data_IF_850062677616
#
_entry.id   IF_850062677616
#
_cell.length_a   1.000
_cell.length_b   1.000
_cell.length_c   1.000
_cell.angle_alpha   90.00
_cell.angle_beta   90.00
_cell.angle_gamma   90.00
#
_symmetry.space_group_name_H-M   'P 1'
#
loop_
_entity.id
_entity.type
_entity.pdbx_description
1 polymer ?
#
# COMPACT_ATOMS: atom_id res chain seq x y z
N UNK A 1 10.81 35.81 -3.78
CA UNK A 1 11.22 36.29 -5.36
C UNK A 1 12.75 36.00 -5.25
N UNK A 2 13.55 36.45 -3.93
CA UNK A 2 14.41 36.12 -3.49
C UNK A 2 15.92 35.06 -4.95
N UNK A 3 15.22 34.08 -5.51
CA UNK A 3 15.88 33.12 -6.19
C UNK A 3 16.08 33.38 -7.42
N UNK A 4 14.82 34.20 -8.20
CA UNK A 4 15.35 34.43 -9.30
C UNK A 4 15.08 36.36 -9.36
N UNK A 5 15.40 36.66 -8.27
CA UNK A 5 15.46 38.35 -8.04
C UNK A 5 14.70 39.52 -8.83
N UNK A 6 13.09 38.92 -8.95
CA UNK A 6 12.26 40.06 -9.69
C UNK A 6 11.38 40.99 -8.13
N UNK A 7 11.14 41.94 -8.92
CA UNK A 7 10.19 42.53 -8.11
C UNK A 7 9.07 42.96 -7.79
N UNK A 8 8.38 41.42 -8.26
CA UNK A 8 7.15 41.07 -7.52
C UNK A 8 6.81 40.05 -8.54
N UNK A 9 5.64 39.56 -8.17
CA UNK A 9 4.85 38.12 -8.77
C UNK A 9 3.01 38.54 -8.76
N UNK A 10 2.62 38.35 -10.11
CA UNK A 10 1.07 38.50 -10.11
C UNK A 10 0.65 36.76 -10.21
N UNK A 11 0.30 36.26 -9.35
CA UNK A 11 -0.55 35.48 -9.17
C UNK A 11 -2.40 35.26 -10.25
N UNK A 12 -1.94 34.45 -11.14
CA UNK A 12 -3.30 33.97 -11.64
C UNK A 12 -4.11 32.83 -11.68
N UNK A 13 -4.75 32.76 -10.81
CA UNK A 13 -6.03 31.37 -10.07
C UNK A 13 -7.21 31.23 -10.73
N UNK A 14 -7.50 29.92 -11.41
CA UNK A 14 -8.86 29.80 -11.76
C UNK A 14 -8.94 28.56 -11.06
N UNK A 15 -10.52 28.95 -10.23
CA UNK A 15 -10.74 28.37 -9.25
C UNK A 15 -12.10 27.28 -9.85
N UNK A 16 -12.25 26.83 -10.92
CA UNK A 16 -13.48 26.07 -11.87
C UNK A 16 -13.17 26.04 -13.08
N UNK A 17 -14.55 26.17 -13.74
CA UNK A 17 -14.86 25.73 -15.73
C UNK A 17 -15.20 27.23 -15.83
N UNK A 18 -15.40 28.15 -15.45
CA UNK A 18 -15.95 29.33 -15.88
C UNK A 18 -15.03 30.35 -16.06
N UNK A 19 -15.29 31.64 -16.62
CA UNK A 19 -14.35 32.91 -17.24
C UNK A 19 -14.28 33.93 -15.80
N UNK A 20 -15.74 33.40 -14.56
CA UNK A 20 -16.00 34.48 -13.89
C UNK A 20 -15.14 33.40 -11.99
N UNK A 21 -14.67 32.58 -12.56
CA UNK A 21 -13.53 32.11 -11.52
C UNK A 21 -12.68 32.20 -11.43
N UNK A 22 -11.81 32.95 -12.36
CA UNK A 22 -10.48 33.51 -12.30
C UNK A 22 -10.37 34.87 -11.49
N UNK A 23 -9.30 35.03 -10.42
CA UNK A 23 -8.84 36.29 -9.78
C UNK A 23 -7.35 36.04 -9.63
N UNK A 24 -7.10 37.54 -9.61
CA UNK A 24 -5.70 37.94 -10.18
C UNK A 24 -5.71 38.45 -8.75
N UNK A 25 -4.02 38.49 -8.28
CA UNK A 25 -3.83 38.59 -6.91
C UNK A 25 -2.41 39.13 -7.41
N UNK A 26 -1.58 40.29 -7.10
CA UNK A 26 -0.41 40.59 -7.13
C UNK A 26 0.42 40.71 -5.81
N UNK A 27 1.64 39.97 -5.31
CA UNK A 27 2.50 40.25 -4.16
C UNK A 27 3.44 40.96 -4.84
N UNK A 28 4.00 42.55 -4.14
CA UNK A 28 5.77 42.89 -3.99
C UNK A 28 6.56 42.09 -3.16
N UNK A 29 7.72 42.24 -3.41
CA UNK A 29 8.85 42.01 -2.98
C UNK A 29 9.39 42.82 -1.67
N UNK A 30 8.98 41.53 -0.79
CA UNK A 30 9.43 41.97 0.70
C UNK A 30 10.99 41.62 1.01
N UNK A 31 11.67 42.27 1.47
CA UNK A 31 12.97 42.21 1.63
C UNK A 31 13.55 41.64 2.64
N UNK A 32 12.93 42.02 3.92
CA UNK A 32 12.67 41.64 5.18
C UNK A 32 12.42 40.29 5.49
N UNK A 33 11.49 40.16 5.03
CA UNK A 33 10.50 38.65 4.84
C UNK A 33 11.30 37.44 4.06
N UNK A 34 12.00 38.01 3.19
CA UNK A 34 13.04 37.16 2.23
C UNK A 34 14.03 36.55 2.95
N UNK A 35 14.75 37.97 3.63
CA UNK A 35 15.94 37.45 4.76
C UNK A 35 15.92 36.28 5.64
N UNK A 36 14.59 36.85 6.67
CA UNK A 36 13.92 35.92 7.70
C UNK A 36 13.87 34.38 6.80
N UNK A 37 13.69 34.22 5.83
CA UNK A 37 12.82 32.73 4.63
C UNK A 37 14.52 32.18 4.68
N UNK A 38 15.19 33.10 3.96
CA UNK A 38 16.80 32.58 3.77
C UNK A 38 17.50 32.13 5.05
N UNK A 39 17.28 32.86 6.02
CA UNK A 39 17.94 32.56 7.38
C UNK A 39 17.38 30.52 7.88
N UNK A 40 16.17 30.67 8.12
CA UNK A 40 15.12 29.66 8.09
C UNK A 40 15.66 28.07 7.17
N UNK A 41 15.65 28.94 5.72
CA UNK A 41 15.51 27.59 4.88
C UNK A 41 17.68 27.21 5.30
N UNK A 42 18.67 28.06 5.44
CA UNK A 42 19.83 28.11 6.18
C UNK A 42 19.96 27.06 6.84
N UNK A 43 19.23 27.69 8.03
CA UNK A 43 18.99 26.27 9.55
C UNK A 43 18.74 25.38 8.91
N UNK A 44 17.78 24.98 8.71
CA UNK A 44 17.24 23.88 8.00
C UNK A 44 18.10 22.78 7.42
N UNK A 45 18.34 23.13 6.05
CA UNK A 45 19.58 22.99 5.64
C UNK A 45 21.38 22.09 6.36
N UNK A 46 21.51 23.02 7.31
CA UNK A 46 22.44 23.13 7.77
C UNK A 46 21.93 21.20 9.23
N UNK A 47 20.98 21.81 9.89
CA UNK A 47 20.35 21.16 11.32
C UNK A 47 20.36 19.72 10.65
N UNK A 48 19.23 19.85 9.66
CA UNK A 48 18.51 18.48 9.01
C UNK A 48 19.14 18.23 7.57
N UNK A 49 19.27 18.56 6.78
CA UNK A 49 20.16 17.80 5.56
C UNK A 49 21.34 18.13 5.65
N UNK A 50 22.25 18.59 5.88
CA UNK A 50 23.48 18.14 6.04
C UNK A 50 23.96 17.37 7.36
N UNK A 51 23.24 17.34 8.32
CA UNK A 51 23.36 16.30 9.37
C UNK A 51 22.71 14.82 9.01
N UNK A 52 22.16 14.93 7.76
CA UNK A 52 21.84 13.46 7.61
C UNK A 52 20.24 12.81 8.54
N UNK A 53 19.95 14.14 9.15
CA UNK A 53 18.46 13.94 9.87
C UNK A 53 16.84 13.67 9.23
N UNK A 54 16.94 12.59 8.87
CA UNK A 54 15.35 12.27 8.24
C UNK A 54 14.26 13.00 9.53
N UNK A 55 13.54 13.59 8.78
CA UNK A 55 12.18 14.02 9.31
C UNK A 55 11.51 12.61 9.92
N UNK A 56 11.00 12.93 10.91
CA UNK A 56 9.50 12.39 11.57
C UNK A 56 8.78 11.67 10.45
N UNK A 57 8.17 10.83 10.46
CA UNK A 57 6.93 10.49 9.98
C UNK A 57 5.94 10.37 10.57
N UNK A 58 5.31 11.39 9.50
CA UNK A 58 3.47 11.57 10.61
C UNK A 58 2.32 10.83 9.92
N UNK A 59 2.46 10.21 9.07
CA UNK A 59 1.51 9.54 8.33
C UNK A 59 1.57 8.54 9.04
N UNK A 60 0.34 7.63 8.02
CA UNK A 60 -0.32 6.30 7.85
C UNK A 60 0.47 5.17 7.91
N UNK A 61 1.12 4.04 9.16
CA UNK A 61 1.98 2.95 8.40
C UNK A 61 2.09 2.69 7.06
N UNK A 62 1.22 2.17 6.02
CA UNK A 62 1.22 2.00 5.28
C UNK A 62 1.48 2.65 3.99
N UNK A 63 2.12 4.01 4.22
CA UNK A 63 2.70 5.14 3.37
C UNK A 63 3.39 5.40 3.70
N UNK A 64 4.35 5.02 5.21
CA UNK A 64 5.83 5.30 5.81
C UNK A 64 6.40 4.07 5.29
N UNK A 65 6.19 2.54 5.34
CA UNK A 65 6.38 1.14 4.53
C UNK A 65 6.49 1.55 3.07
N UNK A 66 5.58 1.91 2.29
CA UNK A 66 5.85 2.03 0.81
C UNK A 66 6.71 3.34 0.79
N UNK A 67 6.81 4.52 1.86
CA UNK A 67 8.07 5.37 1.13
C UNK A 67 9.68 4.84 1.37
N UNK A 68 9.56 3.95 2.74
CA UNK A 68 10.73 3.07 2.80
C UNK A 68 11.09 2.28 2.13
N UNK A 69 10.18 1.32 1.50
CA UNK A 69 10.29 0.14 0.39
C UNK A 69 10.84 0.83 -1.04
N UNK A 70 10.19 2.39 -1.13
CA UNK A 70 10.56 3.07 -2.51
C UNK A 70 11.97 3.54 -2.36
N UNK A 71 12.87 4.02 -1.39
CA UNK A 71 14.07 4.11 -1.45
C UNK A 71 15.24 3.27 -0.69
N UNK A 72 14.56 2.50 -0.54
CA UNK A 72 15.36 1.02 0.26
C UNK A 72 15.73 0.17 -1.08
N UNK A 73 17.38 0.20 -0.64
CA UNK A 73 18.02 -0.61 -1.77
C UNK A 73 18.54 -2.05 -0.93
N UNK A 74 17.41 -3.24 -1.29
CA UNK A 74 17.73 -4.54 -0.33
C UNK A 74 19.36 -4.93 -1.00
N UNK A 75 20.64 -4.71 -0.13
CA UNK A 75 21.87 -5.82 -0.64
C UNK A 75 21.56 -7.12 -0.75
N UNK A 76 22.17 -8.25 -1.45
CA UNK A 76 21.45 -9.30 -1.26
C UNK A 76 23.13 -9.71 -0.35
N UNK A 77 22.40 -10.42 0.57
CA UNK A 77 23.36 -11.22 1.64
C UNK A 77 24.09 -10.43 2.78
N UNK A 78 23.65 -9.16 2.66
CA UNK A 78 24.33 -8.38 3.94
C UNK A 78 23.15 -8.09 4.94
N UNK A 79 24.19 -8.39 5.73
CA UNK A 79 23.33 -8.49 7.64
C UNK A 79 23.93 -7.77 8.38
N UNK A 80 23.07 -7.05 9.19
CA UNK A 80 23.63 -5.91 10.31
C UNK A 80 23.27 -6.35 11.56
N UNK A 81 23.92 -6.63 12.53
CA UNK A 81 23.10 -6.41 14.26
C UNK A 81 22.72 -5.49 14.33
N UNK A 82 21.41 -5.48 15.17
CA UNK A 82 20.35 -4.74 15.13
C UNK A 82 20.10 -4.06 16.68
N UNK A 83 19.96 -2.63 16.95
CA UNK A 83 20.40 -2.33 18.08
C UNK A 83 19.27 -3.17 19.43
N UNK A 84 19.88 -3.59 20.41
CA UNK A 84 19.13 -3.75 21.15
C UNK A 84 17.84 -3.14 21.84
N UNK A 85 17.38 -1.57 21.67
CA UNK A 85 16.01 -1.13 21.82
C UNK A 85 15.31 -1.44 21.06
N UNK A 86 15.69 -2.13 20.03
CA UNK A 86 14.48 -2.93 19.24
C UNK A 86 13.90 -4.44 19.89
N UNK A 87 14.20 -4.74 20.82
CA UNK A 87 14.28 -5.76 21.47
C UNK A 87 12.37 -5.86 21.67
N UNK A 88 12.39 -4.90 22.50
CA UNK A 88 10.28 -5.01 22.68
C UNK A 88 9.58 -4.97 21.62
N UNK A 89 10.02 -3.80 20.63
CA UNK A 89 9.17 -3.58 18.89
C UNK A 89 9.10 -5.23 18.64
N UNK A 90 10.31 -5.75 18.60
CA UNK A 90 10.51 -7.01 18.08
C UNK A 90 9.42 -8.26 18.62
N UNK A 91 9.46 -8.31 19.99
CA UNK A 91 8.94 -9.15 20.91
C UNK A 91 7.12 -8.74 20.97
N UNK A 92 6.73 -7.48 20.59
CA UNK A 92 5.72 -7.36 20.71
C UNK A 92 5.13 -7.53 19.22
N UNK A 93 5.94 -7.41 18.18
CA UNK A 93 5.23 -7.87 16.54
C UNK A 93 5.29 -9.23 16.67
N UNK A 94 5.86 -10.19 17.32
CA UNK A 94 5.92 -12.19 17.76
C UNK A 94 4.47 -12.10 17.99
N UNK A 95 4.17 -11.88 19.47
CA UNK A 95 2.85 -11.90 19.93
C UNK A 95 2.02 -11.20 19.21
N UNK A 96 1.92 -10.14 18.28
CA UNK A 96 0.63 -9.66 17.39
C UNK A 96 0.54 -11.06 16.14
N UNK A 97 1.69 -11.25 15.85
CA UNK A 97 1.50 -12.42 14.68
C UNK A 97 1.46 -13.33 14.53
N UNK A 98 1.52 -14.00 16.09
CA UNK A 98 0.73 -15.36 16.62
C UNK A 98 -0.77 -14.96 16.67
N UNK A 99 -0.75 -14.16 17.46
CA UNK A 99 -2.67 -13.56 17.62
C UNK A 99 -3.35 -13.21 16.02
N UNK A 100 -2.27 -13.32 15.20
CA UNK A 100 -3.51 -13.07 14.10
C UNK A 100 -3.29 -14.25 13.17
N UNK A 101 -2.30 -15.02 13.44
CA UNK A 101 -2.56 -16.20 13.28
C UNK A 101 -3.81 -17.06 13.71
N UNK A 102 -3.48 -17.28 15.02
CA UNK A 102 -5.20 -17.89 16.00
C UNK A 102 -6.12 -17.02 15.08
N UNK A 103 -6.86 -16.02 15.10
CA UNK A 103 -7.73 -15.29 14.71
C UNK A 103 -7.82 -15.64 12.98
N UNK A 104 -6.91 -16.18 12.38
CA UNK A 104 -6.98 -16.54 10.95
C UNK A 104 -7.36 -18.04 10.74
N UNK A 105 -6.88 -18.90 11.86
CA UNK A 105 -7.23 -19.99 12.46
C UNK A 105 -9.03 -20.37 12.53
N UNK A 106 -9.46 -19.39 13.73
CA UNK A 106 -10.80 -19.59 14.33
C UNK A 106 -11.49 -18.53 13.08
N UNK A 107 -11.36 -17.75 11.74
CA UNK A 107 -11.99 -17.60 10.34
C UNK A 107 -12.38 -18.73 9.74
N UNK A 108 -10.66 -19.20 9.68
CA UNK A 108 -11.15 -20.64 8.75
C UNK A 108 -11.88 -21.23 9.01
N UNK A 109 -12.11 -21.97 9.91
CA UNK A 109 -12.93 -22.75 11.63
C UNK A 109 -14.44 -22.37 10.55
N UNK A 110 -15.27 -21.00 11.41
CA UNK A 110 -16.19 -20.35 10.90
C UNK A 110 -16.04 -20.44 9.26
N UNK A 111 -15.62 -20.29 8.40
CA UNK A 111 -15.93 -20.65 7.12
C UNK A 111 -16.22 -21.91 6.66
N UNK A 112 -15.65 -23.21 7.27
CA UNK A 112 -16.14 -24.25 6.97
C UNK A 112 -17.34 -24.83 7.92
N UNK A 113 -17.47 -24.54 9.18
CA UNK A 113 -18.24 -24.26 9.10
C UNK A 113 -19.98 -23.49 8.18
N UNK A 114 -19.96 -22.34 7.59
CA UNK A 114 -20.71 -22.13 7.06
C UNK A 114 -20.84 -22.84 5.63
N UNK A 115 -19.89 -23.64 5.02
CA UNK A 115 -20.05 -24.73 3.94
C UNK A 115 -20.80 -25.59 3.87
N UNK A 116 -20.26 -26.31 5.12
CA UNK A 116 -21.52 -27.41 5.93
C UNK A 116 -22.59 -27.12 5.96
N UNK A 117 -23.18 -25.59 6.64
CA UNK A 117 -24.80 -25.24 6.35
C UNK A 117 -25.25 -24.85 5.13
N UNK A 118 -24.48 -24.42 4.43
CA UNK A 118 -24.97 -23.98 2.80
C UNK A 118 -24.90 -25.14 1.65
N UNK A 119 -24.28 -26.66 2.15
CA UNK A 119 -24.89 -27.96 1.25
C UNK A 119 -25.90 -28.54 1.02
N UNK A 120 -26.52 -28.25 2.29
CA UNK A 120 -27.85 -29.09 1.95
C UNK A 120 -28.88 -27.54 0.91
N UNK A 121 -28.36 -26.64 0.72
CA UNK A 121 -29.18 -25.58 0.49
C UNK A 121 -28.72 -25.64 -1.11
N UNK A 122 -27.67 -25.69 -1.64
CA UNK A 122 -26.95 -26.04 -2.29
C UNK A 122 -27.08 -27.16 -3.44
N UNK A 123 -27.59 -28.43 -2.61
CA UNK A 123 -28.43 -29.71 -2.77
C UNK A 123 -29.25 -29.36 -3.24
N UNK A 124 -30.45 -28.41 -2.33
CA UNK A 124 -32.04 -28.11 -2.85
C UNK A 124 -31.53 -27.46 -3.85
N UNK A 125 -31.40 -26.79 -4.52
CA UNK A 125 -30.97 -25.51 -5.49
C UNK A 125 -30.70 -26.30 -6.68
N UNK A 126 -29.64 -27.36 -6.55
CA UNK A 126 -29.53 -28.08 -7.82
C UNK A 126 -29.34 -27.65 -8.98
N UNK A 127 -30.02 -27.50 -10.13
CA UNK A 127 -29.50 -26.69 -11.86
C UNK A 127 -29.90 -25.98 -11.77
N UNK A 128 -30.48 -25.04 -10.48
CA UNK A 128 -30.87 -23.25 -10.86
C UNK A 128 -29.86 -22.44 -10.54
N UNK A 129 -30.08 -21.46 -11.02
CA UNK A 129 -29.00 -20.42 -10.92
C UNK A 129 -29.06 -19.45 -9.83
N UNK A 130 -30.27 -19.59 -8.87
CA UNK A 130 -30.93 -18.75 -7.66
C UNK A 130 -32.10 -19.41 -7.55
N UNK A 131 -32.62 -19.08 -6.14
CA UNK A 131 -33.93 -19.68 -5.72
C UNK A 131 -34.30 -18.78 -4.03
N UNK A 132 -35.56 -18.81 -3.66
CA UNK A 132 -35.73 -17.72 -2.74
C UNK A 132 -36.44 -19.04 -1.70
N UNK A 133 -36.25 -18.28 -0.82
CA UNK A 133 -37.20 -19.22 1.01
C UNK A 133 -37.56 -17.80 1.56
N UNK A 134 -39.11 -17.68 1.14
CA UNK A 134 -39.74 -16.90 2.17
C UNK A 134 -40.52 -17.55 3.29
N UNK A 135 -39.88 -17.13 4.82
CA UNK A 135 -40.20 -17.31 5.85
C UNK A 135 -41.07 -16.10 6.95
N UNK A 136 -42.40 -16.30 6.81
CA UNK A 136 -42.87 -15.02 7.70
C UNK A 136 -42.83 -13.68 6.92
N UNK A 137 -42.00 -12.94 7.63
CA UNK A 137 -41.55 -11.20 7.29
C UNK A 137 -40.25 -11.31 6.56
N UNK A 138 -39.57 -12.23 6.33
CA UNK A 138 -37.98 -12.64 5.93
C UNK A 138 -38.24 -13.69 4.54
N UNK A 139 -37.35 -12.73 3.34
CA UNK A 139 -36.43 -13.80 2.36
C UNK A 139 -35.45 -13.77 1.64
N UNK A 140 -35.20 -15.38 2.00
CA UNK A 140 -33.93 -15.24 1.76
C UNK A 140 -33.59 -15.90 0.38
N UNK A 141 -32.76 -15.47 -0.58
CA UNK A 141 -32.34 -15.39 -1.75
C UNK A 141 -30.64 -16.34 -1.73
N UNK A 142 -30.60 -17.14 -2.61
CA UNK A 142 -29.37 -18.15 -3.02
C UNK A 142 -29.15 -17.87 -4.41
N UNK A 143 -28.27 -17.27 -4.80
CA UNK A 143 -28.04 -17.41 -6.31
C UNK A 143 -26.30 -17.29 -6.76
N UNK A 144 -26.29 -17.63 -7.85
CA UNK A 144 -24.67 -17.38 -8.30
C UNK A 144 -24.91 -16.12 -9.54
N UNK A 145 -23.76 -15.73 -9.12
CA UNK A 145 -23.32 -14.29 -9.83
C UNK A 145 -22.20 -14.65 -10.88
N UNK A 146 -22.54 -14.96 -12.09
CA UNK A 146 -21.39 -15.29 -12.99
C UNK A 146 -20.15 -14.34 -13.46
N UNK A 147 -19.10 -15.06 -12.65
CA UNK A 147 -18.04 -13.87 -12.93
C UNK A 147 -16.93 -14.34 -13.83
N UNK A 148 -16.78 -13.90 -14.80
CA UNK A 148 -15.54 -14.02 -15.94
C UNK A 148 -14.54 -13.70 -15.89
N UNK A 149 -13.56 -14.20 -15.70
CA UNK A 149 -12.18 -14.26 -15.82
C UNK A 149 -10.90 -14.76 -17.04
N UNK A 150 -10.83 -13.74 -17.49
CA UNK A 150 -9.63 -14.64 -18.41
C UNK A 150 -7.80 -14.52 -18.13
N UNK A 151 -7.40 -15.82 -17.26
CA UNK A 151 -6.01 -15.44 -17.29
C UNK A 151 -5.17 -16.68 -17.96
N UNK A 152 -4.19 -16.30 -18.16
CA UNK A 152 -3.07 -17.55 -18.30
C UNK A 152 -2.32 -17.98 -17.45
N UNK A 153 -2.38 -19.40 -16.65
CA UNK A 153 -2.10 -19.88 -16.36
C UNK A 153 -0.22 -20.05 -15.76
N UNK A 154 0.48 -20.85 -15.16
CA UNK A 154 1.64 -20.96 -15.00
C UNK A 154 2.18 -21.85 -16.22
N UNK A 155 1.95 -22.72 -16.51
CA UNK A 155 2.24 -24.01 -17.47
C UNK A 155 2.04 -22.90 -19.02
N UNK A 156 0.75 -22.68 -19.26
CA UNK A 156 0.89 -21.93 -20.57
C UNK A 156 1.55 -20.60 -20.82
N UNK A 157 1.82 -20.30 -19.34
CA UNK A 157 2.76 -19.08 -19.47
C UNK A 157 4.00 -19.41 -20.09
N UNK A 158 4.46 -20.98 -19.64
CA UNK A 158 5.88 -21.48 -20.16
C UNK A 158 6.02 -21.64 -21.23
N UNK A 159 4.50 -22.12 -22.08
CA UNK A 159 4.38 -22.89 -23.33
C UNK A 159 4.38 -21.37 -23.97
N UNK A 160 3.59 -20.27 -24.00
CA UNK A 160 4.10 -19.03 -24.58
C UNK A 160 5.14 -18.32 -24.34
N UNK A 161 5.99 -18.59 -23.55
CA UNK A 161 7.30 -18.04 -23.49
C UNK A 161 8.16 -18.93 -25.03
N UNK A 162 8.27 -20.11 -24.46
CA UNK A 162 8.47 -21.39 -25.68
C UNK A 162 8.11 -20.41 -27.04
N UNK A 163 7.02 -20.59 -27.08
CA UNK A 163 6.37 -20.32 -28.70
C UNK A 163 6.50 -19.06 -29.55
N UNK A 164 6.13 -18.13 -28.42
CA UNK A 164 6.19 -16.92 -28.81
C UNK A 164 6.82 -16.23 -27.96
N UNK A 165 8.31 -15.85 -28.09
CA UNK A 165 9.48 -15.66 -26.74
C UNK A 165 9.25 -13.98 -27.18
N UNK A 166 9.05 -13.51 -28.40
CA UNK A 166 8.73 -11.81 -28.33
C UNK A 166 7.58 -11.28 -27.75
N UNK A 167 6.58 -11.73 -28.06
CA UNK A 167 5.19 -11.56 -27.38
C UNK A 167 5.47 -11.62 -25.67
N UNK A 168 6.59 -12.83 -24.95
CA UNK A 168 6.89 -12.71 -23.72
C UNK A 168 7.30 -11.80 -23.22
N UNK A 169 8.57 -11.28 -24.14
CA UNK A 169 9.54 -10.08 -23.80
C UNK A 169 8.62 -8.79 -23.66
N UNK A 170 7.74 -8.76 -24.90
CA UNK A 170 6.47 -7.54 -24.95
C UNK A 170 6.21 -7.22 -23.25
N UNK A 171 4.99 -8.37 -22.99
CA UNK A 171 4.29 -8.24 -22.01
C UNK A 171 4.10 -8.76 -21.01
N UNK A 172 5.14 -9.84 -20.88
CA UNK A 172 5.53 -10.39 -19.22
C UNK A 172 6.51 -9.57 -18.37
N UNK A 173 5.68 -8.76 -17.39
CA UNK A 173 6.34 -8.22 -16.21
C UNK A 173 6.27 -9.04 -15.20
N UNK A 174 8.22 -9.46 -15.14
CA UNK A 174 8.43 -10.22 -13.87
C UNK A 174 8.50 -9.51 -12.22
N UNK A 175 7.71 -9.58 -11.20
CA UNK A 175 7.59 -8.72 -10.09
C UNK A 175 8.22 -9.82 -9.34
N UNK A 176 9.56 -9.76 -9.04
CA UNK A 176 10.07 -9.72 -7.90
C UNK A 176 9.58 -9.17 -6.38
N UNK A 177 8.54 -10.25 -5.13
CA UNK A 177 8.72 -9.15 -4.08
C UNK A 177 9.74 -10.10 -3.21
N UNK A 178 10.31 -9.05 -2.09
CA UNK A 178 10.40 -9.89 -0.40
C UNK A 178 9.43 -9.45 0.27
N UNK A 179 8.92 -10.47 0.74
CA UNK A 179 8.01 -10.20 2.01
C UNK A 179 9.06 -10.19 3.50
N UNK A 180 8.21 -9.23 4.00
CA UNK A 180 9.08 -8.80 5.47
C UNK A 180 8.61 -9.67 6.63
N UNK A 181 9.35 -10.16 7.32
CA UNK A 181 9.10 -11.15 8.37
C UNK A 181 10.22 -10.78 9.92
N UNK A 182 9.56 -10.92 11.01
CA UNK A 182 10.47 -11.02 12.54
C UNK A 182 10.17 -12.64 13.00
N UNK A 183 11.07 -13.38 13.09
CA UNK A 183 10.76 -14.36 13.86
C UNK A 183 11.98 -14.78 14.86
N UNK A 184 11.23 -15.76 15.79
CA UNK A 184 12.15 -15.84 17.10
C UNK A 184 12.86 -17.16 16.93
N UNK A 185 14.05 -17.46 16.84
CA UNK A 185 14.92 -18.57 16.50
C UNK A 185 15.78 -18.58 17.82
N UNK A 186 15.75 -20.09 18.25
CA UNK A 186 16.78 -20.40 19.78
C UNK A 186 17.82 -20.33 19.00
N UNK A 187 19.20 -20.01 19.27
CA UNK A 187 19.80 -20.77 19.13
C UNK A 187 20.68 -21.76 19.71
N UNK A 188 21.21 -22.37 18.56
CA UNK A 188 21.69 -23.91 18.95
C UNK A 188 22.88 -23.74 19.92
N UNK A 189 22.98 -24.87 20.91
CA UNK A 189 23.56 -24.78 21.68
C UNK A 189 25.41 -25.43 21.77
#
# INVERSE_FOLDING_TARGET
>A
MSVTNVAGVIFLCLYGNSENTFFIRTLTRDLELEDEMIELERDFWVNNVKAGREPEFYEEPDLVLAAIKKYRKIEPGKTIVLPGELEDVMKKYVQLDAKRAELESQAREVKEQIKEIYVPVQKALGQAEGGELNTGNIIYRVGYTKRTTTSINKAELEKLKLTYPDVYQEYAKTNVSSIFFIKKEEKPA
#
